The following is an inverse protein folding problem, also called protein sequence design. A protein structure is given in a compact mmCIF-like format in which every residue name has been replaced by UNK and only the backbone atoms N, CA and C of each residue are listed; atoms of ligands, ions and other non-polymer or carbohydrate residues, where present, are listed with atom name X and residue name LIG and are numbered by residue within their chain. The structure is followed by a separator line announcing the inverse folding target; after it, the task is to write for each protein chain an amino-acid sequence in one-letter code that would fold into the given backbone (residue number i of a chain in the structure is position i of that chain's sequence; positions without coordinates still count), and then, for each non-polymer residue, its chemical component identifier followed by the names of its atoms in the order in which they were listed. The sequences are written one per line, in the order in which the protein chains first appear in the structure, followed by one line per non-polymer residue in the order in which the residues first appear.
data_IF_544014983474
#
_entry.id   IF_544014983474
#
_cell.length_a   1.000
_cell.length_b   1.000
_cell.length_c   1.000
_cell.angle_alpha   90.00
_cell.angle_beta   90.00
_cell.angle_gamma   90.00
#
_symmetry.space_group_name_H-M   'P 1'
#
loop_
_entity.id
_entity.type
_entity.pdbx_description
1 polymer ?
#
# COMPACT_ATOMS: atom_id res chain seq x y z
N UNK A 1 -6.28 30.79 16.83
CA UNK A 1 -6.32 29.66 16.85
C UNK A 1 -6.19 29.09 15.54
N UNK A 2 -7.94 28.88 15.57
CA UNK A 2 -8.36 28.57 13.85
C UNK A 2 -7.62 29.12 12.92
N UNK A 3 -7.32 29.91 12.31
CA UNK A 3 -6.29 30.40 11.32
C UNK A 3 -4.75 29.99 11.26
N UNK A 4 -4.06 29.75 12.20
CA UNK A 4 -3.09 28.90 12.11
C UNK A 4 -3.31 27.92 11.99
N UNK A 5 -4.45 26.79 12.10
CA UNK A 5 -4.60 25.74 12.04
C UNK A 5 -4.44 25.17 10.63
N UNK A 6 -5.69 26.13 10.25
CA UNK A 6 -6.35 26.23 8.46
C UNK A 6 -4.57 26.27 7.64
N UNK A 7 -4.41 27.41 8.18
CA UNK A 7 -2.91 27.39 7.26
C UNK A 7 -1.63 26.07 7.22
N UNK A 8 -1.88 25.45 8.70
CA UNK A 8 -0.90 24.02 8.87
C UNK A 8 -1.43 23.09 8.15
N UNK A 9 -2.97 22.88 7.93
CA UNK A 9 -3.82 22.35 7.35
C UNK A 9 -3.29 22.26 6.02
N UNK A 10 -3.12 23.76 5.46
CA UNK A 10 -3.21 24.00 3.56
C UNK A 10 -1.87 23.71 3.42
N UNK A 11 -0.71 23.85 4.11
CA UNK A 11 0.79 23.31 4.30
C UNK A 11 0.75 21.96 3.90
N UNK A 12 0.49 21.31 5.04
CA UNK A 12 0.87 19.44 5.07
C UNK A 12 0.19 19.18 3.62
N UNK A 13 -0.88 19.25 3.49
CA UNK A 13 -1.84 19.02 2.49
C UNK A 13 -0.99 19.11 1.21
N UNK A 14 0.26 20.11 0.51
CA UNK A 14 0.42 20.21 -0.85
C UNK A 14 1.73 20.44 -0.42
N UNK A 15 2.33 20.53 0.46
CA UNK A 15 4.08 20.23 0.65
C UNK A 15 4.58 18.93 0.47
N UNK A 16 5.55 19.23 -0.57
CA UNK A 16 6.19 17.42 -0.35
C UNK A 16 7.49 17.24 -0.09
N UNK A 17 7.73 18.43 1.16
CA UNK A 17 8.94 18.34 2.08
C UNK A 17 8.58 17.51 3.27
N UNK A 18 7.42 17.16 3.48
CA UNK A 18 7.08 16.13 5.26
C UNK A 18 6.84 14.85 4.56
N UNK A 19 7.24 13.96 4.85
CA UNK A 19 6.70 12.21 4.81
C UNK A 19 5.31 11.69 5.32
N UNK A 20 4.58 11.33 4.38
CA UNK A 20 2.86 10.52 4.23
C UNK A 20 3.20 10.09 5.52
N UNK A 21 3.88 9.63 6.27
CA UNK A 21 4.10 8.83 7.50
C UNK A 21 4.18 9.90 8.27
N UNK A 22 4.87 11.14 8.48
CA UNK A 22 5.27 12.27 9.23
C UNK A 22 3.65 13.20 9.68
N UNK A 23 3.20 13.27 8.24
CA UNK A 23 2.03 14.09 8.32
C UNK A 23 0.98 13.43 9.03
N UNK A 24 0.80 12.12 8.87
CA UNK A 24 -0.04 11.22 9.51
C UNK A 24 -0.23 11.35 11.19
N UNK A 25 1.26 11.53 11.90
CA UNK A 25 1.46 11.63 12.95
C UNK A 25 1.07 13.10 13.41
N UNK A 26 1.69 13.81 12.59
CA UNK A 26 1.30 15.17 12.81
C UNK A 26 -0.78 15.73 12.92
N UNK A 27 -1.42 14.69 11.91
CA UNK A 27 -2.60 15.02 11.49
C UNK A 27 -2.98 14.60 12.80
N UNK A 28 -2.84 13.57 14.02
CA UNK A 28 -3.25 12.93 15.10
C UNK A 28 -3.00 13.87 16.53
N UNK A 29 -1.39 14.32 16.68
CA UNK A 29 -1.10 14.88 17.27
C UNK A 29 -1.81 16.37 17.35
N UNK A 30 -1.74 16.99 16.27
CA UNK A 30 -2.77 18.51 16.29
C UNK A 30 -4.18 18.52 16.18
N UNK A 31 -4.83 17.01 16.17
CA UNK A 31 -6.13 16.71 15.76
C UNK A 31 -6.63 17.49 14.69
N UNK A 32 -5.64 17.61 13.30
CA UNK A 32 -6.13 18.40 12.09
C UNK A 32 -6.96 17.84 11.36
N UNK A 33 -8.19 17.77 11.46
CA UNK A 33 -9.53 17.08 10.60
C UNK A 33 -9.23 16.63 8.88
N UNK A 34 -8.69 18.02 8.53
CA UNK A 34 -8.85 18.08 6.72
C UNK A 34 -7.48 17.11 6.12
N UNK A 35 -6.38 16.45 7.38
CA UNK A 35 -5.74 15.69 6.89
C UNK A 35 -6.03 14.23 6.88
N UNK A 36 -7.59 13.85 8.25
CA UNK A 36 -7.88 12.53 8.01
C UNK A 36 -7.91 12.40 6.67
N UNK A 37 -7.43 10.47 6.65
CA UNK A 37 -7.01 10.41 5.36
C UNK A 37 -8.84 9.69 5.08
N UNK A 38 -9.11 10.18 4.04
CA UNK A 38 -10.61 10.13 3.35
C UNK A 38 -10.34 8.49 3.06
N UNK A 39 -10.93 8.05 4.33
CA UNK A 39 -10.99 6.24 4.42
C UNK A 39 -11.44 6.16 2.91
N UNK A 40 -10.26 5.45 2.57
CA UNK A 40 -11.08 4.46 0.81
C UNK A 40 -11.60 3.12 1.02
N UNK A 41 -12.82 3.47 1.69
CA UNK A 41 -13.86 2.66 1.71
C UNK A 41 -13.17 1.26 3.19
N UNK A 42 -12.29 1.26 3.78
CA UNK A 42 -11.34 0.10 4.33
C UNK A 42 -10.90 -1.02 2.90
N UNK A 43 -11.38 -0.24 1.81
CA UNK A 43 -10.64 -1.89 0.75
C UNK A 43 -9.32 -1.60 0.49
N UNK A 44 -8.65 -2.77 0.61
CA UNK A 44 -6.83 -2.83 0.50
C UNK A 44 -6.93 -2.84 -1.22
N UNK A 45 -5.64 -1.60 -1.66
CA UNK A 45 -5.51 -1.81 -2.90
C UNK A 45 -5.52 -2.90 -3.54
N UNK A 46 -5.01 -3.83 -3.01
CA UNK A 46 -4.31 -5.06 -3.42
C UNK A 46 -6.04 -5.86 -3.54
N UNK A 47 -6.82 -5.93 -2.97
CA UNK A 47 -8.42 -7.07 -3.09
C UNK A 47 -9.04 -7.09 -4.34
N UNK A 48 -8.79 -6.30 -5.36
CA UNK A 48 -9.09 -6.38 -6.54
C UNK A 48 -8.12 -6.65 -7.75
N UNK A 49 -8.14 -6.69 -8.59
CA UNK A 49 -7.48 -6.87 -10.14
C UNK A 49 -6.96 -5.69 -10.69
N UNK A 50 -5.69 -5.64 -10.71
CA UNK A 50 -5.40 -4.62 -11.50
C UNK A 50 -4.86 -4.92 -13.07
N UNK A 51 -4.37 -4.47 -13.93
CA UNK A 51 -3.90 -4.39 -15.34
C UNK A 51 -2.62 -4.48 -15.09
N UNK A 52 -1.77 -4.68 -14.01
CA UNK A 52 -0.54 -4.99 -13.61
C UNK A 52 -0.51 -6.31 -12.89
N UNK A 53 -1.60 -6.98 -12.22
CA UNK A 53 -1.53 -7.84 -11.21
C UNK A 53 -1.38 -9.37 -11.86
N UNK A 54 -0.45 -10.49 -11.77
CA UNK A 54 0.11 -11.14 -12.78
C UNK A 54 -0.16 -12.59 -11.58
N UNK A 55 -0.81 -12.34 -10.25
CA UNK A 55 -0.62 -13.18 -9.27
C UNK A 55 -1.87 -13.11 -8.22
N UNK A 56 -2.33 -13.95 -7.64
CA UNK A 56 -3.03 -13.77 -6.51
C UNK A 56 -2.49 -14.40 -5.55
N UNK A 57 -1.77 -13.98 -4.19
CA UNK A 57 -1.44 -14.27 -3.10
C UNK A 57 -3.34 -15.00 -2.22
N UNK A 58 -2.87 -15.75 -1.24
CA UNK A 58 -3.83 -15.90 -0.38
C UNK A 58 -3.36 -15.96 1.17
N UNK A 59 -3.29 -14.67 1.96
CA UNK A 59 -3.05 -15.07 3.24
C UNK A 59 -3.93 -15.00 4.23
N UNK A 60 -4.13 -15.75 4.97
CA UNK A 60 -5.21 -15.94 5.83
C UNK A 60 -7.07 -15.54 5.36
N UNK A 61 -6.94 -16.26 4.28
CA UNK A 61 -8.02 -16.43 3.29
C UNK A 61 -8.59 -15.23 2.30
N UNK A 62 -7.67 -14.30 2.40
CA UNK A 62 -7.94 -13.27 1.98
C UNK A 62 -7.00 -13.34 0.57
N UNK A 63 -7.57 -12.86 -0.80
CA UNK A 63 -6.77 -12.72 -1.96
C UNK A 63 -6.16 -11.12 -2.14
N UNK A 64 -5.02 -11.37 -2.64
CA UNK A 64 -4.17 -9.60 -2.73
C UNK A 64 -3.58 -10.30 -4.04
N UNK A 65 -4.24 -9.32 -4.77
CA UNK A 65 -4.05 -9.21 -6.15
C UNK A 65 -3.01 -8.52 -6.46
N UNK A 66 -1.35 -9.06 -6.85
CA UNK A 66 0.19 -8.45 -7.04
C UNK A 66 0.71 -8.67 -7.91
N UNK A 67 1.91 -8.21 -8.16
CA UNK A 67 2.66 -8.75 -9.35
C UNK A 67 3.83 -9.55 -8.87
N UNK A 68 4.72 -10.82 -9.41
CA UNK A 68 5.32 -11.39 -9.26
C UNK A 68 6.92 -10.61 -9.53
N UNK A 69 6.85 -9.65 -10.39
CA UNK A 69 8.21 -9.74 -10.50
C UNK A 69 8.54 -8.29 -9.15
N UNK A 70 7.70 -7.42 -8.64
CA UNK A 70 7.94 -6.94 -7.96
C UNK A 70 8.20 -7.47 -6.21
N UNK A 71 7.61 -8.57 -6.27
CA UNK A 71 7.46 -9.55 -5.12
C UNK A 71 9.28 -9.91 -4.97
N UNK A 72 9.74 -10.47 -6.58
CA UNK A 72 10.62 -11.23 -6.50
C UNK A 72 11.94 -10.36 -6.51
N UNK A 73 11.53 -9.20 -6.87
CA UNK A 73 12.96 -8.17 -6.67
C UNK A 73 12.78 -7.64 -5.27
N UNK A 74 11.94 -7.30 -4.18
CA UNK A 74 12.08 -7.22 -2.70
C UNK A 74 12.33 -8.99 -1.91
N UNK A 75 11.89 -9.65 -2.50
CA UNK A 75 12.06 -11.03 -1.62
C UNK A 75 12.90 -12.05 -2.42
N UNK A 76 13.87 -12.82 -2.26
CA UNK A 76 14.55 -13.67 -2.89
C UNK A 76 13.63 -14.95 -2.40
N UNK A 77 13.20 -15.00 -1.79
CA UNK A 77 12.05 -16.38 -1.59
C UNK A 77 10.77 -16.28 -2.55
N UNK A 78 10.47 -15.10 -2.70
CA UNK A 78 9.60 -14.93 -3.80
C UNK A 78 10.28 -15.26 -5.25
N UNK A 79 11.69 -14.67 -5.33
CA UNK A 79 12.08 -14.90 -6.89
C UNK A 79 12.36 -16.54 -6.87
N UNK A 80 12.62 -17.05 -6.10
CA UNK A 80 13.05 -18.65 -6.07
C UNK A 80 11.38 -19.26 -6.56
N UNK A 81 10.52 -18.75 -5.67
CA UNK A 81 9.12 -19.66 -6.03
C UNK A 81 8.25 -19.24 -7.14
N UNK A 82 8.96 -17.61 -7.81
CA UNK A 82 8.28 -17.70 -9.46
C UNK A 82 8.87 -17.84 -10.51
N UNK A 83 10.05 -17.73 -10.18
CA UNK A 83 11.38 -17.81 -11.45
C UNK A 83 12.32 -18.99 -11.13
N UNK A 84 12.77 -19.72 -9.73
CA UNK A 84 13.92 -21.09 -9.83
C UNK A 84 12.86 -21.95 -10.56
N UNK A 85 14.02 -23.26 -10.96
CA UNK A 85 14.04 -24.07 -10.95
C UNK A 85 13.14 -25.00 -10.36
N UNK A 86 11.85 -24.59 -9.22
CA UNK A 86 10.98 -24.97 -8.50
C UNK A 86 10.32 -25.71 -9.59
N UNK A 87 9.30 -26.91 -9.32
CA UNK A 87 8.17 -27.42 -10.30
C UNK A 87 6.97 -26.83 -10.36
N UNK A 88 6.75 -25.61 -10.13
CA UNK A 88 5.76 -24.45 -9.93
C UNK A 88 5.56 -23.84 -11.34
N UNK A 89 6.28 -24.54 -12.22
CA UNK A 89 6.21 -23.83 -13.54
C UNK A 89 4.80 -23.43 -14.44
N UNK A 90 4.03 -23.58 -13.94
CA UNK A 90 2.64 -23.42 -14.48
C UNK A 90 1.57 -23.13 -13.40
N UNK A 91 1.52 -22.79 -11.99
CA UNK A 91 0.61 -22.86 -11.41
C UNK A 91 0.22 -21.40 -11.42
N UNK A 92 -1.30 -20.99 -11.36
CA UNK A 92 -1.73 -19.82 -11.45
C UNK A 92 -2.11 -18.92 -9.87
N UNK A 93 -1.68 -20.00 -8.77
CA UNK A 93 -2.24 -19.77 -7.01
C UNK A 93 -1.07 -20.27 -6.31
N UNK A 94 -0.77 -19.85 -5.74
CA UNK A 94 0.42 -19.86 -4.74
C UNK A 94 0.06 -19.40 -3.31
N UNK A 95 0.24 -20.61 -2.16
CA UNK A 95 -0.62 -20.65 -0.88
C UNK A 95 1.67 -20.44 0.18
#
# INVERSE_FOLDING_TARGET
FQEARDRSEFFLLHTNEVDPIEKHILAEEYNLPKLKPKRTDGRHPFASPSKFSNVVLIVEGKKLHVQKEFLAVYSPVFARMFFGESSEKGKEEVE
#
